data_IF_457206281061
#
_entry.id   IF_457206281061
#
_cell.length_a   1.000
_cell.length_b   1.000
_cell.length_c   1.000
_cell.angle_alpha   90.00
_cell.angle_beta   90.00
_cell.angle_gamma   90.00
#
_symmetry.space_group_name_H-M   'P 1'
#
loop_
_entity.id
_entity.type
_entity.pdbx_description
1 polymer ?
#
# COMPACT_ATOMS: atom_id res chain seq x y z
N UNK A 1 -19.22 -22.23 15.56
CA UNK A 1 -19.37 -22.64 14.40
C UNK A 1 -18.08 -23.34 13.55
N UNK A 2 -18.46 -23.60 12.51
CA UNK A 2 -17.53 -25.19 11.84
C UNK A 2 -18.06 -24.72 10.17
N UNK A 3 -17.29 -23.37 9.82
CA UNK A 3 -17.34 -23.19 8.39
C UNK A 3 -16.75 -23.94 7.67
N UNK A 4 -17.62 -24.68 6.21
CA UNK A 4 -16.49 -25.31 5.27
C UNK A 4 -15.74 -23.99 4.16
N UNK A 5 -16.42 -22.91 4.13
CA UNK A 5 -15.10 -21.96 3.55
C UNK A 5 -15.52 -20.53 4.57
N UNK A 6 -13.90 -20.18 4.60
CA UNK A 6 -14.13 -18.97 4.91
C UNK A 6 -13.67 -17.88 4.12
N UNK A 7 -14.38 -17.04 3.75
CA UNK A 7 -14.04 -15.83 3.13
C UNK A 7 -13.44 -14.53 4.14
N UNK A 8 -11.96 -14.33 3.83
CA UNK A 8 -11.52 -13.40 4.89
C UNK A 8 -10.92 -11.90 4.28
N UNK A 9 -11.72 -11.11 4.09
CA UNK A 9 -11.80 -9.39 3.66
C UNK A 9 -11.21 -8.78 4.37
N UNK A 10 -10.72 -9.29 5.87
CA UNK A 10 -10.07 -8.22 6.58
C UNK A 10 -8.56 -7.67 6.22
N UNK A 11 -8.31 -6.65 6.03
CA UNK A 11 -6.74 -6.00 5.96
C UNK A 11 -5.99 -5.90 7.20
N UNK A 12 -5.46 -7.34 7.50
CA UNK A 12 -4.32 -7.64 8.37
C UNK A 12 -3.11 -6.61 8.56
N UNK A 13 -2.81 -6.92 7.29
CA UNK A 13 -1.24 -6.13 6.93
C UNK A 13 -1.53 -4.53 7.27
N UNK A 14 -2.37 -4.06 7.37
CA UNK A 14 -2.60 -2.32 7.18
C UNK A 14 -2.78 -2.21 8.84
N UNK A 15 -3.18 -3.10 9.33
CA UNK A 15 -3.41 -3.05 11.37
C UNK A 15 -1.70 -2.97 11.80
N UNK A 16 -1.23 -4.03 11.01
CA UNK A 16 0.30 -4.39 11.75
C UNK A 16 1.18 -3.33 11.42
N UNK A 17 1.46 -2.59 9.81
CA UNK A 17 2.55 -2.05 9.47
C UNK A 17 2.24 -0.02 10.15
N UNK A 18 0.79 -0.18 10.83
CA UNK A 18 0.97 1.29 11.65
C UNK A 18 1.33 1.13 13.15
N UNK A 19 1.73 -0.17 13.07
CA UNK A 19 2.88 0.15 14.40
C UNK A 19 4.04 0.33 14.15
N UNK A 20 4.98 1.51 14.63
CA UNK A 20 6.13 2.08 14.42
C UNK A 20 7.24 1.36 14.77
N UNK A 21 7.64 0.58 14.16
CA UNK A 21 8.68 -0.43 14.70
C UNK A 21 10.22 0.26 14.59
N UNK A 22 10.25 1.12 14.35
CA UNK A 22 11.02 2.27 13.65
C UNK A 22 11.71 3.24 14.93
N UNK A 23 10.17 3.97 15.04
CA UNK A 23 10.23 4.21 16.24
C UNK A 23 10.74 3.66 17.21
N UNK A 24 10.21 2.92 17.94
CA UNK A 24 10.75 1.87 19.01
C UNK A 24 11.71 1.32 18.98
N UNK A 25 12.28 1.04 18.17
CA UNK A 25 14.14 0.57 17.75
C UNK A 25 14.71 1.73 17.95
N UNK A 26 14.74 2.73 17.22
CA UNK A 26 15.71 3.96 17.70
C UNK A 26 15.67 4.53 19.35
N UNK A 27 14.55 4.77 19.86
CA UNK A 27 14.79 4.77 21.45
C UNK A 27 15.09 3.98 22.02
N UNK A 28 15.33 2.26 21.19
CA UNK A 28 15.78 1.20 22.30
C UNK A 28 17.38 1.78 22.36
N UNK A 29 17.35 1.67 20.65
CA UNK A 29 19.14 1.80 20.51
C UNK A 29 19.80 3.31 21.31
N UNK A 30 18.92 4.34 21.06
CA UNK A 30 19.62 5.21 22.19
C UNK A 30 19.34 5.26 23.52
N UNK A 31 18.93 4.58 24.51
CA UNK A 31 19.02 4.07 25.65
C UNK A 31 19.87 2.96 25.86
N UNK A 32 20.08 2.30 24.82
CA UNK A 32 21.39 1.68 24.79
C UNK A 32 22.98 2.25 24.72
N UNK A 33 22.82 3.61 24.07
CA UNK A 33 23.73 4.27 23.81
C UNK A 33 24.01 4.75 24.62
N UNK A 34 23.02 5.56 25.42
CA UNK A 34 23.37 6.31 27.13
C UNK A 34 23.93 6.08 27.76
N UNK A 35 24.89 6.71 28.63
CA UNK A 35 25.75 6.19 29.88
C UNK A 35 25.59 5.62 30.83
N UNK A 36 24.56 5.42 30.99
CA UNK A 36 23.54 5.27 32.36
C UNK A 36 23.97 3.70 32.00
N UNK A 37 23.55 3.04 30.55
CA UNK A 37 22.89 1.51 29.98
C UNK A 37 21.39 1.53 30.76
N UNK A 38 20.84 2.31 31.03
CA UNK A 38 19.69 1.79 31.85
C UNK A 38 18.63 1.40 30.44
N UNK A 39 17.88 0.68 30.49
CA UNK A 39 16.79 -0.23 29.23
C UNK A 39 15.60 -0.79 30.54
N UNK A 40 14.94 0.48 29.81
CA UNK A 40 13.01 0.39 31.05
C UNK A 40 12.72 -0.80 30.20
N UNK A 41 12.23 -1.47 30.92
CA UNK A 41 11.24 -3.12 30.41
C UNK A 41 10.42 -2.65 29.60
N UNK A 42 9.96 -1.49 29.79
CA UNK A 42 8.40 -1.07 29.02
C UNK A 42 9.20 -0.70 27.46
N UNK A 43 10.02 0.30 27.66
CA UNK A 43 10.73 0.17 25.96
C UNK A 43 10.71 -1.22 25.35
N UNK A 44 11.37 -2.11 25.63
CA UNK A 44 11.70 -3.66 25.03
C UNK A 44 10.03 -4.28 24.88
N UNK A 45 9.41 -4.08 25.54
CA UNK A 45 8.24 -4.55 25.61
C UNK A 45 7.33 -4.19 24.53
N UNK A 46 7.32 -2.95 24.44
CA UNK A 46 7.57 -1.94 23.07
C UNK A 46 7.68 -2.42 22.16
N UNK A 47 9.04 -2.21 22.24
CA UNK A 47 9.63 -3.46 20.67
C UNK A 47 9.51 -4.00 20.32
N UNK A 48 8.88 -5.13 21.39
CA UNK A 48 8.65 -6.93 20.86
C UNK A 48 7.11 -6.33 20.54
N UNK A 49 6.15 -5.85 20.92
CA UNK A 49 4.65 -5.78 20.82
C UNK A 49 4.82 -5.18 19.18
N UNK A 50 5.79 -4.34 18.53
CA UNK A 50 5.77 -3.76 17.18
C UNK A 50 6.80 -4.56 16.40
N UNK A 51 6.67 -5.75 16.80
CA UNK A 51 7.52 -6.73 15.44
C UNK A 51 6.48 -7.44 14.77
N UNK A 52 5.85 -6.99 13.47
CA UNK A 52 4.81 -7.62 12.88
C UNK A 52 4.99 -9.06 12.40
N UNK A 53 6.17 -8.99 12.04
CA UNK A 53 6.82 -10.48 11.14
C UNK A 53 6.28 -11.65 12.38
N UNK A 54 6.38 -11.86 13.54
CA UNK A 54 6.28 -12.94 14.94
C UNK A 54 4.90 -12.88 14.72
N UNK A 55 3.89 -11.42 15.20
CA UNK A 55 2.66 -11.76 14.50
C UNK A 55 2.03 -12.39 13.62
N UNK A 56 2.21 -11.51 12.48
CA UNK A 56 1.49 -12.30 11.34
C UNK A 56 1.68 -13.99 11.42
N UNK A 57 3.23 -14.39 11.90
CA UNK A 57 3.23 -16.05 11.94
C UNK A 57 2.20 -16.53 12.42
N UNK A 58 2.14 -15.68 13.94
CA UNK A 58 1.17 -16.38 15.09
C UNK A 58 -0.39 -16.48 14.09
N UNK A 59 -0.55 -15.18 14.16
CA UNK A 59 -2.14 -15.39 13.28
C UNK A 59 -2.42 -16.56 12.29
N UNK A 60 -1.21 -16.49 11.72
CA UNK A 60 -1.39 -17.67 10.37
C UNK A 60 -1.11 -19.53 11.29
N UNK A 61 -0.50 -19.48 12.29
CA UNK A 61 -0.80 -20.45 13.06
C UNK A 61 -2.20 -21.10 13.33
N UNK A 62 -2.58 -19.79 14.53
CA UNK A 62 -4.03 -20.06 15.21
C UNK A 62 -4.89 -20.34 14.02
N UNK A 63 -5.05 -18.92 12.99
CA UNK A 63 -5.85 -19.60 11.89
C UNK A 63 -5.97 -21.20 11.05
N UNK A 64 -4.67 -21.49 10.94
CA UNK A 64 -4.53 -22.66 10.33
C UNK A 64 -4.97 -23.63 11.08
N UNK A 65 -4.50 -23.84 12.77
CA UNK A 65 -5.37 -24.60 13.77
C UNK A 65 -6.55 -24.67 13.64
N UNK A 66 -6.67 -23.35 13.35
CA UNK A 66 -8.60 -23.54 13.68
C UNK A 66 -9.34 -24.78 12.26
N UNK A 67 -8.84 -23.71 11.32
CA UNK A 67 -9.41 -24.05 9.97
C UNK A 67 -9.24 -26.31 10.23
N UNK A 68 -8.57 -26.66 10.70
CA UNK A 68 -8.04 -27.78 10.60
C UNK A 68 -9.04 -28.67 11.46
N UNK A 69 -9.13 -27.82 12.68
CA UNK A 69 -9.72 -28.58 13.54
C UNK A 69 -11.14 -28.46 13.41
N UNK A 70 -11.53 -27.66 12.41
CA UNK A 70 -13.08 -27.30 12.16
C UNK A 70 -13.39 -28.43 10.97
N UNK A 71 -11.97 -29.07 10.00
CA UNK A 71 -12.56 -29.22 8.84
C UNK A 71 -12.58 -28.13 7.45
N UNK A 72 -12.12 -27.12 8.10
CA UNK A 72 -12.71 -25.91 6.56
C UNK A 72 -12.44 -26.72 5.19
N UNK A 73 -12.75 -26.41 4.41
CA UNK A 73 -12.44 -26.91 3.14
C UNK A 73 -11.56 -26.00 1.75
N UNK A 74 -12.13 -24.62 2.17
CA UNK A 74 -11.48 -23.92 1.25
C UNK A 74 -12.07 -22.40 2.30
N UNK A 75 -10.12 -21.54 1.80
CA UNK A 75 -9.93 -20.22 2.72
C UNK A 75 -9.66 -19.47 1.50
N UNK A 76 -10.42 -18.49 1.39
CA UNK A 76 -10.10 -16.95 0.18
C UNK A 76 -9.91 -16.15 1.25
N UNK A 77 -8.59 -15.24 0.71
CA UNK A 77 -8.32 -14.41 0.97
C UNK A 77 -8.46 -13.08 0.19
N UNK A 78 -8.83 -12.23 0.40
CA UNK A 78 -9.11 -10.88 0.12
C UNK A 78 -8.33 -10.10 0.27
N UNK A 79 -7.26 -9.79 -0.35
CA UNK A 79 -5.75 -9.03 0.07
C UNK A 79 -5.45 -7.51 -0.48
N UNK A 80 -4.69 -7.05 0.13
CA UNK A 80 -4.00 -5.74 -0.16
C UNK A 80 -2.69 -5.88 -0.78
N UNK A 81 -2.13 -5.43 -2.07
CA UNK A 81 -0.96 -5.47 -2.44
C UNK A 81 0.25 -5.27 -1.46
N UNK A 82 -0.48 -3.94 -0.88
CA UNK A 82 0.48 -2.73 0.15
C UNK A 82 0.95 -1.75 -0.66
N UNK A 83 1.00 -2.34 -1.79
CA UNK A 83 1.31 -0.87 -3.30
C UNK A 83 0.28 -0.94 -3.70
N UNK A 84 -0.71 -0.58 -3.85
CA UNK A 84 -1.76 0.09 -4.52
C UNK A 84 -2.35 -1.09 -5.84
N UNK A 85 -1.42 -1.96 -6.04
CA UNK A 85 -1.18 -2.16 -6.92
C UNK A 85 -0.20 -1.99 -7.87
N UNK A 86 0.55 -0.97 -7.75
CA UNK A 86 1.31 -0.06 -8.97
C UNK A 86 2.68 -1.28 -8.80
N UNK A 87 2.96 -2.10 -7.59
CA UNK A 87 4.52 -2.63 -7.31
C UNK A 87 5.13 -1.71 -6.85
N UNK A 88 6.59 -2.45 -6.50
CA UNK A 88 7.68 -1.19 -5.96
C UNK A 88 8.56 -0.92 -7.00
N UNK A 89 8.29 -0.75 -8.60
CA UNK A 89 9.32 0.01 -9.15
C UNK A 89 8.48 1.06 -9.56
N UNK A 90 7.45 1.39 -9.02
CA UNK A 90 6.70 2.92 -10.04
C UNK A 90 7.19 4.06 -8.87
N UNK A 91 7.44 5.13 -8.67
CA UNK A 91 7.65 6.23 -8.05
C UNK A 91 6.52 6.66 -7.34
N UNK A 92 5.77 6.37 -7.49
CA UNK A 92 4.32 7.56 -7.15
C UNK A 92 3.35 6.36 -6.45
N UNK A 93 3.95 5.32 -5.82
CA UNK A 93 3.18 4.17 -4.91
C UNK A 93 2.19 5.17 -3.78
N UNK A 94 0.73 5.49 -3.76
CA UNK A 94 0.26 6.10 -3.02
C UNK A 94 0.63 7.58 -3.23
N UNK A 95 0.77 7.84 -4.00
CA UNK A 95 0.99 9.44 -4.84
C UNK A 95 2.61 10.01 -3.54
N UNK A 96 3.28 8.95 -3.65
CA UNK A 96 4.69 9.35 -3.12
C UNK A 96 5.82 9.04 -3.92
N UNK A 97 6.86 10.01 -4.24
CA UNK A 97 7.42 9.93 -4.92
C UNK A 97 8.94 9.15 -4.70
N UNK A 98 8.66 8.62 -3.78
CA UNK A 98 9.49 7.62 -2.93
C UNK A 98 8.62 7.04 -1.77
N UNK A 99 9.13 5.24 -1.78
CA UNK A 99 8.34 4.71 -0.90
C UNK A 99 8.58 5.48 0.30
N UNK A 100 7.40 5.77 1.33
CA UNK A 100 7.91 5.59 2.53
C UNK A 100 7.85 4.67 3.66
N UNK A 101 8.39 4.97 4.67
CA UNK A 101 8.51 3.94 5.81
C UNK A 101 7.86 3.07 5.68
N UNK A 102 6.08 3.61 5.96
CA UNK A 102 4.98 3.16 6.09
C UNK A 102 4.66 2.11 5.08
N UNK A 103 4.94 2.31 3.47
CA UNK A 103 4.44 2.32 2.96
C UNK A 103 5.39 0.39 2.49
N UNK A 104 6.60 0.47 3.08
CA UNK A 104 7.49 -0.35 2.67
C UNK A 104 7.12 -1.21 3.68
N UNK A 105 7.36 -1.17 5.21
CA UNK A 105 6.00 -1.96 6.13
C UNK A 105 4.95 -2.71 5.24
N UNK A 106 3.93 -1.91 5.26
CA UNK A 106 2.80 -2.63 4.52
C UNK A 106 2.99 -3.52 2.88
N UNK A 107 3.94 -2.67 2.41
CA UNK A 107 4.31 -4.52 1.35
C UNK A 107 4.99 -5.37 1.70
N UNK A 108 6.15 -5.26 2.63
CA UNK A 108 6.93 -6.46 3.26
C UNK A 108 5.83 -7.39 4.34
N UNK A 109 4.91 -6.66 4.55
CA UNK A 109 4.06 -7.68 5.51
C UNK A 109 2.67 -8.60 4.63
N UNK A 110 2.42 -7.46 3.58
CA UNK A 110 1.36 -8.24 2.62
C UNK A 110 2.42 -8.97 1.91
N UNK A 111 3.47 -9.56 1.68
CA UNK A 111 3.86 -10.18 0.90
C UNK A 111 4.38 -11.24 1.94
N UNK A 112 4.91 -11.22 2.72
CA UNK A 112 5.24 -11.90 3.84
C UNK A 112 3.73 -13.05 4.53
N UNK A 113 2.55 -12.11 4.61
CA UNK A 113 1.46 -12.89 4.49
C UNK A 113 1.02 -13.62 3.56
N UNK A 114 1.13 -13.08 2.14
CA UNK A 114 0.93 -13.92 0.75
C UNK A 114 1.84 -15.47 1.24
N UNK A 115 2.85 -15.29 1.83
CA UNK A 115 3.91 -16.50 1.89
C UNK A 115 3.62 -17.11 2.61
N UNK A 116 2.79 -17.11 3.66
CA UNK A 116 2.53 -17.41 4.59
C UNK A 116 1.24 -18.61 4.35
N UNK A 117 0.64 -17.90 3.44
CA UNK A 117 -0.40 -18.65 3.32
C UNK A 117 -0.76 -19.44 1.97
N UNK A 118 0.81 -19.49 1.35
CA UNK A 118 1.32 -19.79 -0.18
C UNK A 118 1.90 -21.93 1.12
N UNK A 119 2.33 -21.52 1.89
CA UNK A 119 3.02 -22.41 2.90
C UNK A 119 1.78 -23.16 3.20
N UNK A 120 0.90 -22.16 4.11
CA UNK A 120 -0.21 -23.07 4.60
C UNK A 120 -1.13 -23.65 3.83
N UNK A 121 -1.84 -23.34 2.75
CA UNK A 121 -1.94 -24.15 1.38
C UNK A 121 -1.28 -25.29 0.94
N UNK A 122 0.18 -25.42 0.91
CA UNK A 122 0.66 -26.75 0.57
C UNK A 122 0.97 -27.75 2.45
N UNK A 123 0.62 -27.30 3.35
CA UNK A 123 0.33 -28.12 4.79
C UNK A 123 -0.08 -29.54 3.92
N UNK A 124 -0.32 -30.54 4.60
CA UNK A 124 -1.13 -31.65 4.18
C UNK A 124 -2.30 -31.62 4.95
N UNK A 125 -3.33 -31.98 4.88
CA UNK A 125 -4.98 -31.55 5.53
C UNK A 125 -5.28 -30.50 5.33
N UNK A 126 -4.57 -29.41 5.12
CA UNK A 126 -4.72 -28.14 5.49
C UNK A 126 -6.08 -28.01 4.12
N UNK A 127 -6.97 -26.42 3.84
CA UNK A 127 -7.99 -26.18 3.18
C UNK A 127 -7.12 -25.83 1.66
N UNK A 128 -7.67 -25.34 1.12
CA UNK A 128 -8.00 -24.91 -0.33
C UNK A 128 -7.22 -23.46 -0.08
N UNK A 129 -6.38 -23.04 -0.34
CA UNK A 129 -5.93 -21.39 0.30
C UNK A 129 -6.14 -20.97 -1.38
N UNK A 130 -6.91 -19.60 -1.45
CA UNK A 130 -6.62 -18.49 -2.54
C UNK A 130 -6.62 -17.05 -2.05
N UNK A 131 -6.46 -16.80 -2.85
CA UNK A 131 -6.06 -15.22 -2.37
C UNK A 131 -5.90 -14.13 -3.69
N UNK A 132 -7.26 -13.74 -3.33
CA UNK A 132 -7.61 -12.56 -4.76
C UNK A 132 -6.99 -10.99 -4.24
N UNK A 133 -5.98 -10.92 -4.83
CA UNK A 133 -4.96 -9.41 -4.58
C UNK A 133 -5.49 -8.62 -5.66
N UNK A 134 -6.69 -7.26 -5.62
CA UNK A 134 -6.47 -7.09 -6.85
C UNK A 134 -5.50 -6.16 -7.39
N UNK A 135 -5.25 -6.00 -8.25
CA UNK A 135 -4.44 -4.92 -8.61
C UNK A 135 -4.46 -4.19 -8.83
N UNK A 136 -4.23 -2.71 -8.39
CA UNK A 136 -4.97 -1.48 -8.27
C UNK A 136 -6.77 -1.78 -7.92
N UNK A 137 -7.15 -1.56 -6.80
CA UNK A 137 -8.35 -1.28 -6.67
C UNK A 137 -8.48 0.27 -6.26
N UNK A 138 -8.52 0.83 -7.32
CA UNK A 138 -9.03 2.43 -7.38
C UNK A 138 -10.41 2.67 -7.04
N UNK A 139 -10.95 2.22 -5.79
CA UNK A 139 -12.43 3.39 -5.91
C UNK A 139 -11.73 4.25 -6.07
N UNK A 140 -12.26 5.16 -6.48
CA UNK A 140 -12.21 6.38 -6.78
C UNK A 140 -13.15 7.01 -5.64
N UNK A 141 -13.16 7.78 -4.60
CA UNK A 141 -13.86 8.27 -3.54
C UNK A 141 -14.51 10.00 -3.95
N UNK A 142 -14.12 10.22 -5.39
CA UNK A 142 -14.75 11.40 -5.56
C UNK A 142 -13.67 11.97 -7.05
N UNK A 143 -13.92 12.83 -8.15
CA UNK A 143 -13.28 13.86 -8.71
C UNK A 143 -13.35 15.06 -7.75
N UNK A 144 -12.26 16.08 -7.88
CA UNK A 144 -12.21 17.46 -6.92
C UNK A 144 -12.05 18.48 -7.94
N UNK A 145 -11.70 19.26 -7.56
CA UNK A 145 -11.19 20.32 -8.10
C UNK A 145 -10.83 21.55 -6.90
N UNK A 146 -9.63 21.43 -6.70
CA UNK A 146 -9.10 22.37 -4.99
C UNK A 146 -7.85 22.41 -5.53
N UNK A 147 -6.35 22.77 -4.26
CA UNK A 147 -5.49 22.94 -4.54
C UNK A 147 -4.61 21.45 -3.77
N UNK A 148 -3.41 21.46 -5.25
CA UNK A 148 -2.82 20.94 -5.35
C UNK A 148 -1.54 20.42 -5.02
N UNK A 149 -1.15 19.54 -4.13
CA UNK A 149 0.20 19.36 -3.25
C UNK A 149 1.46 18.52 -4.58
N UNK A 150 2.72 19.28 -4.31
CA UNK A 150 4.14 18.60 -4.53
C UNK A 150 4.40 17.91 -3.50
N UNK A 151 5.10 16.85 -3.45
CA UNK A 151 5.99 16.39 -2.11
C UNK A 151 5.30 16.59 -0.79
N UNK A 152 3.73 17.11 -0.45
CA UNK A 152 2.90 16.89 0.27
C UNK A 152 2.72 18.53 0.62
N UNK A 153 3.73 19.00 0.09
CA UNK A 153 3.20 20.39 0.25
C UNK A 153 2.30 21.19 -0.95
N UNK A 154 1.86 22.43 -0.70
CA UNK A 154 0.69 23.24 -1.81
C UNK A 154 1.40 23.80 -2.73
N UNK A 155 1.60 23.87 -3.78
CA UNK A 155 2.06 24.55 -4.81
C UNK A 155 1.99 26.00 -5.24
N UNK A 156 2.68 27.11 -4.32
CA UNK A 156 2.42 28.18 -4.40
C UNK A 156 2.18 29.22 -6.12
N UNK A 157 1.27 29.72 -6.57
CA UNK A 157 1.31 30.61 -7.59
C UNK A 157 1.80 31.81 -6.93
N UNK A 158 2.76 32.13 -8.62
CA UNK A 158 3.85 33.41 -8.95
C UNK A 158 3.17 34.21 -9.88
N UNK A 159 3.17 34.97 -10.56
CA UNK A 159 2.65 36.28 -11.19
C UNK A 159 4.08 36.52 -12.00
N UNK A 160 4.20 36.57 -13.22
CA UNK A 160 5.15 37.27 -13.83
C UNK A 160 4.04 38.62 -14.67
N UNK A 161 4.24 39.72 -13.63
CA UNK A 161 3.89 40.81 -14.91
C UNK A 161 4.17 41.11 -16.46
N UNK A 162 3.66 41.80 -17.28
CA UNK A 162 4.79 42.25 -18.10
C UNK A 162 6.21 42.53 -18.19
N UNK A 163 6.13 43.65 -16.76
CA UNK A 163 7.17 44.85 -16.35
C UNK A 163 8.60 43.36 -16.46
N UNK A 164 8.14 42.56 -15.20
CA UNK A 164 8.75 41.32 -15.16
C UNK A 164 9.41 40.17 -16.02
N UNK A 165 8.75 40.49 -17.15
CA UNK A 165 8.94 39.19 -18.19
C UNK A 165 10.68 38.88 -18.79
N UNK A 166 10.71 38.22 -18.91
CA UNK A 166 12.74 37.45 -19.08
C UNK A 166 12.62 36.54 -20.25
N UNK A 167 13.38 36.93 -21.31
CA UNK A 167 13.90 36.17 -22.05
C UNK A 167 13.71 34.60 -22.10
N UNK A 168 13.90 33.84 -22.52
CA UNK A 168 13.65 32.15 -22.41
C UNK A 168 15.09 31.53 -22.28
N UNK A 169 16.18 32.67 -22.47
CA UNK A 169 17.64 32.37 -21.77
C UNK A 169 17.89 32.94 -20.50
N UNK A 170 17.61 33.59 -20.44
CA UNK A 170 17.45 34.32 -18.94
C UNK A 170 16.55 33.34 -18.12
N UNK A 171 15.59 32.66 -18.11
CA UNK A 171 14.80 31.66 -17.41
C UNK A 171 15.56 31.08 -17.15
N UNK A 172 16.81 29.80 -17.79
CA UNK A 172 17.25 28.96 -17.57
C UNK A 172 18.23 29.24 -17.03
N UNK A 173 19.18 30.64 -17.16
CA UNK A 173 20.50 30.95 -16.41
C UNK A 173 20.53 31.72 -14.86
N UNK A 174 19.05 31.97 -14.64
CA UNK A 174 18.84 32.51 -13.07
C UNK A 174 18.10 31.85 -12.16
N UNK A 175 18.44 30.81 -12.11
CA UNK A 175 17.42 29.88 -11.40
C UNK A 175 17.54 30.11 -9.92
N UNK A 176 16.76 30.76 -9.06
CA UNK A 176 17.02 31.29 -7.83
C UNK A 176 17.25 32.48 -7.24
N UNK A 177 17.11 33.60 -8.74
CA UNK A 177 17.15 34.99 -8.11
C UNK A 177 15.95 35.86 -8.25
N UNK A 178 14.79 34.82 -8.87
CA UNK A 178 13.51 35.42 -9.24
C UNK A 178 12.85 36.11 -8.47
N UNK A 179 12.30 37.52 -8.79
CA UNK A 179 11.03 37.83 -8.06
C UNK A 179 10.31 38.14 -8.59
N UNK A 180 9.27 36.95 -8.39
CA UNK A 180 8.15 36.62 -9.22
C UNK A 180 7.12 37.26 -8.27
N UNK A 181 6.32 38.20 -8.28
CA UNK A 181 4.50 37.94 -7.45
C UNK A 181 4.05 36.99 -6.57
N UNK A 182 4.46 36.84 -5.30
CA UNK A 182 3.93 35.97 -4.88
C UNK A 182 2.31 36.20 -4.77
N UNK A 183 1.52 35.63 -5.58
CA UNK A 183 -0.04 35.57 -5.33
C UNK A 183 -0.80 35.35 -4.07
N UNK A 184 -0.04 35.03 -3.12
CA UNK A 184 -0.67 34.27 -1.58
C UNK A 184 -1.88 33.50 -2.09
N UNK A 185 -1.52 32.55 -3.40
CA UNK A 185 -2.95 31.63 -3.53
C UNK A 185 -1.44 30.52 -4.22
N UNK A 186 -2.46 28.99 -3.97
CA UNK A 186 -1.86 27.98 -4.79
C UNK A 186 -2.18 27.12 -5.88
N UNK A 187 -1.72 26.35 -6.75
CA UNK A 187 -2.43 26.01 -7.57
C UNK A 187 -3.41 25.04 -7.51
N UNK A 188 -4.76 25.24 -8.12
CA UNK A 188 -5.51 24.60 -8.19
C UNK A 188 -5.85 23.50 -9.61
N UNK A 189 -5.94 22.09 -9.11
CA UNK A 189 -6.02 21.94 -10.37
C UNK A 189 -7.47 20.49 -10.03
N UNK A 190 -8.01 19.80 -11.33
CA UNK A 190 -8.67 18.56 -10.83
C UNK A 190 -7.67 17.53 -10.19
N UNK A 191 -8.41 16.69 -9.59
CA UNK A 191 -7.48 15.74 -8.96
C UNK A 191 -8.63 14.20 -8.02
N UNK A 192 -8.11 13.45 -8.12
CA UNK A 192 -9.10 12.18 -7.88
C UNK A 192 -8.47 11.38 -6.64
N UNK A 193 -9.36 11.76 -5.75
CA UNK A 193 -9.38 11.25 -4.36
C UNK A 193 -9.89 9.98 -4.48
N UNK A 194 -8.55 8.76 -4.18
CA UNK A 194 -8.80 7.23 -4.00
C UNK A 194 -8.67 6.69 -2.99
N UNK A 195 -8.82 7.58 -1.58
CA UNK A 195 -9.20 7.37 -0.35
C UNK A 195 -8.26 7.10 -0.16
N UNK A 196 -7.60 5.78 0.78
CA UNK A 196 -6.48 5.50 1.09
C UNK A 196 -5.37 5.16 0.27
N UNK A 197 -5.51 4.67 -0.93
CA UNK A 197 -4.52 4.87 -2.01
C UNK A 197 -3.78 6.48 -2.52
N UNK A 198 -4.97 7.61 -1.56
CA UNK A 198 -4.11 9.19 -1.82
C UNK A 198 -4.58 9.84 -3.01
N UNK A 199 -4.18 10.55 -3.22
CA UNK A 199 -5.11 11.87 -4.44
C UNK A 199 -3.96 11.96 -5.25
N UNK A 200 -4.60 11.88 -6.71
CA UNK A 200 -4.10 11.79 -8.05
C UNK A 200 -3.81 13.20 -8.90
N UNK A 201 -2.83 13.84 -9.40
CA UNK A 201 -3.82 14.81 -10.30
C UNK A 201 -3.99 13.96 -11.52
N UNK A 202 -4.84 15.12 -12.53
CA UNK A 202 -5.36 14.05 -13.78
C UNK A 202 -4.25 13.89 -14.63
N UNK A 203 -3.12 14.02 -14.73
CA UNK A 203 -2.27 13.77 -15.59
C UNK A 203 -1.10 12.60 -15.04
N UNK A 204 -1.36 12.97 -13.67
CA UNK A 204 -0.60 11.04 -13.13
C UNK A 204 -1.96 10.12 -13.37
N UNK A 205 -3.07 10.43 -12.88
CA UNK A 205 -3.92 9.00 -13.00
C UNK A 205 -3.96 8.68 -14.77
N UNK A 206 -3.42 10.01 -15.70
CA UNK A 206 -3.82 8.89 -17.16
C UNK A 206 -2.54 8.93 -17.24
N UNK A 207 -1.39 8.86 -17.05
CA UNK A 207 -0.11 8.59 -17.40
C UNK A 207 0.25 6.85 -16.44
N UNK A 208 -0.58 6.69 -15.66
CA UNK A 208 -0.51 5.57 -15.06
C UNK A 208 -1.28 4.64 -15.59
N UNK A 209 -2.91 5.12 -15.85
CA UNK A 209 -3.64 4.64 -16.55
C UNK A 209 -3.25 4.14 -17.75
N UNK A 210 -2.83 5.14 -18.68
CA UNK A 210 -1.99 4.95 -20.07
C UNK A 210 -0.74 3.43 -20.26
N UNK A 211 -0.15 3.55 -19.24
CA UNK A 211 0.61 2.23 -19.30
C UNK A 211 -0.17 1.14 -18.44
N UNK A 212 -1.05 0.94 -18.08
CA UNK A 212 -1.73 -0.68 -17.72
C UNK A 212 -1.38 -0.41 -16.25
N UNK A 213 -0.70 0.22 -15.42
CA UNK A 213 -0.36 0.11 -13.98
C UNK A 213 -1.62 -0.01 -13.29
N UNK A 214 -2.84 0.53 -13.72
CA UNK A 214 -3.81 0.28 -13.42
C UNK A 214 -5.27 -0.31 -13.62
N UNK A 215 -5.51 -0.93 -13.02
CA UNK A 215 -6.99 -1.85 -13.47
C UNK A 215 -8.06 -1.32 -12.76
N UNK A 216 -9.12 -1.10 -13.25
CA UNK A 216 -10.54 -0.52 -12.55
C UNK A 216 -10.83 -2.17 -11.78
N UNK A 217 -11.40 -2.52 -10.42
CA UNK A 217 -11.71 -3.53 -9.83
C UNK A 217 -12.96 -3.21 -9.00
N UNK A 218 -14.04 -3.39 -9.35
CA UNK A 218 -15.33 -3.52 -8.56
C UNK A 218 -15.45 -4.20 -7.73
N UNK A 219 -16.15 -4.07 -6.20
CA UNK A 219 -16.11 -5.13 -5.29
C UNK A 219 -17.19 -6.07 -5.79
N UNK A 220 -18.23 -5.75 -7.01
CA UNK A 220 -19.03 -6.94 -7.60
C UNK A 220 -18.11 -7.77 -8.55
N UNK A 221 -17.19 -6.96 -9.01
CA UNK A 221 -16.08 -8.27 -9.94
C UNK A 221 -15.09 -9.23 -8.90
N UNK A 222 -14.51 -8.45 -7.47
CA UNK A 222 -14.11 -9.24 -6.35
C UNK A 222 -14.92 -10.26 -6.58
N UNK A 223 -16.21 -10.43 -5.79
CA UNK A 223 -17.21 -10.74 -5.28
C UNK A 223 -17.53 -12.01 -6.58
N UNK A 224 -17.31 -12.15 -7.90
CA UNK A 224 -18.06 -12.90 -8.80
C UNK A 224 -16.60 -13.70 -9.01
N UNK A 225 -15.37 -13.18 -8.68
CA UNK A 225 -13.68 -13.92 -8.65
C UNK A 225 -14.31 -15.11 -7.60
N UNK A 226 -14.36 -14.05 -6.12
CA UNK A 226 -14.67 -14.76 -5.51
C UNK A 226 -15.67 -16.68 -5.51
N UNK A 227 -16.89 -16.12 -5.97
CA UNK A 227 -17.75 -17.19 -6.17
C UNK A 227 -17.10 -18.13 -7.28
N UNK A 228 -16.74 -17.61 -8.30
CA UNK A 228 -15.76 -18.38 -9.29
C UNK A 228 -14.93 -19.69 -8.86
N UNK A 229 -13.97 -19.46 -7.60
CA UNK A 229 -12.87 -19.79 -7.30
C UNK A 229 -13.36 -20.78 -6.06
N UNK A 230 -14.38 -20.65 -5.22
CA UNK A 230 -15.41 -21.52 -4.18
C UNK A 230 -16.18 -22.51 -5.51
N UNK A 231 -16.40 -22.28 -6.80
CA UNK A 231 -16.91 -23.41 -7.40
C UNK A 231 -15.87 -24.20 -8.06
N UNK A 232 -14.74 -23.99 -7.53
CA UNK A 232 -13.20 -24.70 -8.68
C UNK A 232 -12.99 -24.10 -10.12
N UNK A 233 -13.87 -22.62 -10.56
CA UNK A 233 -13.55 -22.35 -11.80
C UNK A 233 -12.70 -21.06 -11.99
N UNK A 234 -11.39 -21.19 -12.18
CA UNK A 234 -9.83 -20.71 -12.05
C UNK A 234 -10.58 -19.74 -12.51
N UNK A 235 -10.24 -18.31 -12.20
CA UNK A 235 -9.75 -16.89 -11.91
C UNK A 235 -8.51 -16.61 -12.33
N UNK A 236 -7.65 -16.93 -12.81
CA UNK A 236 -6.03 -17.01 -12.72
C UNK A 236 -5.71 -16.07 -10.60
N UNK A 237 -6.53 -15.87 -9.84
CA UNK A 237 -6.00 -15.68 -8.47
C UNK A 237 -5.87 -16.67 -7.54
N UNK A 238 -4.57 -16.24 -8.19
CA UNK A 238 -3.70 -18.17 -6.94
C UNK A 238 -2.87 -16.68 -6.18
N UNK A 239 -2.32 -17.63 -5.52
CA UNK A 239 -1.20 -16.81 -4.40
C UNK A 239 -0.02 -16.82 -4.85
N UNK A 240 0.29 -17.57 -6.19
CA UNK A 240 1.67 -16.52 -6.70
C UNK A 240 1.12 -15.68 -7.63
N UNK A 241 -0.04 -15.56 -8.18
CA UNK A 241 -0.44 -14.28 -8.68
C UNK A 241 -0.41 -13.13 -7.87
N UNK A 242 -1.20 -14.00 -6.69
CA UNK A 242 -1.39 -12.43 -5.64
C UNK A 242 -0.15 -12.21 -5.06
N UNK A 243 1.37 -12.92 -5.20
CA UNK A 243 2.97 -12.53 -4.42
C UNK A 243 3.49 -11.69 -5.74
N UNK A 244 3.21 -11.98 -7.52
CA UNK A 244 3.38 -10.83 -8.24
C UNK A 244 3.03 -9.72 -8.03
N UNK A 245 1.71 -9.55 -8.16
CA UNK A 245 1.19 -8.09 -7.99
C UNK A 245 1.46 -7.33 -6.62
N UNK A 246 1.64 -8.03 -6.15
CA UNK A 246 2.46 -7.14 -4.91
C UNK A 246 3.59 -6.70 -4.99
N UNK A 247 4.64 -7.42 -5.61
CA UNK A 247 5.88 -7.30 -6.11
C UNK A 247 6.29 -5.97 -7.33
N UNK A 248 5.66 -6.96 -8.11
CA UNK A 248 6.13 -6.35 -9.74
C UNK A 248 5.07 -5.75 -10.23
N UNK A 249 3.58 -5.67 -9.67
CA UNK A 249 2.62 -5.14 -10.14
C UNK A 249 2.00 -5.38 -11.66
N UNK A 250 0.94 -4.87 -11.98
CA UNK A 250 0.04 -5.77 -13.36
C UNK A 250 0.92 -5.56 -14.96
N UNK A 251 2.05 -5.28 -14.74
CA UNK A 251 2.56 -4.43 -16.09
C UNK A 251 4.14 -5.39 -16.40
N UNK A 252 4.06 -6.36 -15.40
CA UNK A 252 5.27 -6.83 -15.71
C UNK A 252 5.07 -8.58 -15.83
N UNK A 253 3.62 -8.88 -16.49
CA UNK A 253 3.43 -10.36 -16.64
C UNK A 253 3.19 -10.53 -17.98
#
# INVERSE_FOLDING_TARGET
HKPNIIIDSINTSTALAYQDVYQSYYQLQDSLKSKDQHIDRAQVEKMLTTLYIPQIIRHIQILHTSMLKNKTSVYIKIGTTGTGGMGLNIPYTHSEERPSRVLLSKSSLAGAHTMLLFLMGRTPGGPICKEIKPAAAIAWKGIHYGEIKKRGQFIPLYDCTFENAETINDLFSRVGEKKWDDLEENLKSVYIDSGENGTFSSGEFETITAVGQMEFVTPEEIATNVILEILGDSTGHDIINALDNSIMGPTYR
#
